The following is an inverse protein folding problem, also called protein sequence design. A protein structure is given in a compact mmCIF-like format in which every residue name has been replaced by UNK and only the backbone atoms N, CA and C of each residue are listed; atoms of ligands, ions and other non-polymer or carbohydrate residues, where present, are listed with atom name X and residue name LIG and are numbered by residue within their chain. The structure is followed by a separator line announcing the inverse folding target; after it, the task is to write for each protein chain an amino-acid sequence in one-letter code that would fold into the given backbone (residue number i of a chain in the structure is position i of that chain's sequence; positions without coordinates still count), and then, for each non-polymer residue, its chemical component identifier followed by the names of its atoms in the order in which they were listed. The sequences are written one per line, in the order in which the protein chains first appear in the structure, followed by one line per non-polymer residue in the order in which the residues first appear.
data_IF_450287949588
#
_entry.id   IF_450287949588
#
_cell.length_a   1.000
_cell.length_b   1.000
_cell.length_c   1.000
_cell.angle_alpha   90.00
_cell.angle_beta   90.00
_cell.angle_gamma   90.00
#
_symmetry.space_group_name_H-M   'P 1'
#
loop_
_entity.id
_entity.type
_entity.pdbx_description
1 polymer ?
#
# COMPACT_ATOMS: atom_id res chain seq x y z
N UNK A 1 -48.45 -49.11 -34.41
CA UNK A 1 -48.63 -47.43 -34.71
C UNK A 1 -47.63 -47.81 -33.98
N UNK A 2 -45.95 -47.02 -34.83
CA UNK A 2 -45.12 -46.35 -33.95
C UNK A 2 -44.84 -44.41 -34.09
N UNK A 3 -45.23 -44.09 -33.57
CA UNK A 3 -44.88 -42.63 -33.36
C UNK A 3 -43.22 -42.52 -32.88
N UNK A 4 -42.98 -42.13 -34.31
CA UNK A 4 -41.73 -41.23 -34.25
C UNK A 4 -41.64 -40.14 -33.56
N UNK A 5 -40.91 -39.84 -32.38
CA UNK A 5 -40.82 -38.38 -31.83
C UNK A 5 -39.63 -38.00 -32.57
N UNK A 6 -40.19 -36.40 -33.41
CA UNK A 6 -39.05 -35.89 -33.78
C UNK A 6 -38.79 -34.48 -33.13
N UNK A 7 -38.87 -34.61 -31.85
CA UNK A 7 -38.68 -33.43 -31.26
C UNK A 7 -37.36 -33.42 -30.02
N UNK A 8 -36.71 -34.38 -30.44
CA UNK A 8 -35.58 -35.05 -29.62
C UNK A 8 -33.91 -34.38 -30.13
N UNK A 9 -33.82 -33.65 -31.24
CA UNK A 9 -32.95 -33.86 -32.02
C UNK A 9 -31.94 -31.98 -31.56
N UNK A 10 -30.93 -32.55 -30.68
CA UNK A 10 -30.39 -30.85 -30.90
C UNK A 10 -30.58 -30.06 -31.94
N UNK A 11 -30.73 -28.95 -31.55
CA UNK A 11 -30.78 -27.72 -32.78
C UNK A 11 -29.57 -27.23 -32.89
N UNK A 12 -29.50 -26.43 -34.16
CA UNK A 12 -28.49 -26.24 -34.63
C UNK A 12 -27.97 -24.88 -33.57
N UNK A 13 -28.70 -23.85 -32.68
CA UNK A 13 -28.90 -22.75 -31.82
C UNK A 13 -28.13 -23.70 -31.28
N UNK A 14 -28.37 -24.42 -30.14
CA UNK A 14 -28.30 -25.18 -28.39
C UNK A 14 -26.69 -25.80 -28.95
N UNK A 15 -25.91 -26.02 -30.25
CA UNK A 15 -24.94 -26.52 -30.54
C UNK A 15 -24.07 -24.58 -30.60
N UNK A 16 -24.73 -23.65 -31.03
CA UNK A 16 -23.87 -22.96 -31.36
C UNK A 16 -23.81 -21.54 -29.52
N UNK A 17 -24.74 -22.17 -28.72
CA UNK A 17 -24.79 -22.03 -27.28
C UNK A 17 -23.81 -22.40 -26.85
N UNK A 18 -23.69 -23.66 -27.01
CA UNK A 18 -22.83 -24.87 -25.92
C UNK A 18 -21.18 -24.14 -26.57
N UNK A 19 -20.71 -24.06 -27.88
CA UNK A 19 -19.73 -23.37 -28.51
C UNK A 19 -19.53 -22.38 -27.72
N UNK A 20 -20.15 -21.23 -27.36
CA UNK A 20 -20.06 -19.90 -26.78
C UNK A 20 -19.71 -20.24 -25.19
N UNK A 21 -20.35 -21.05 -24.98
CA UNK A 21 -20.32 -21.28 -23.61
C UNK A 21 -19.04 -21.39 -23.25
N UNK A 22 -18.33 -22.76 -24.07
CA UNK A 22 -17.19 -23.47 -24.09
C UNK A 22 -15.80 -22.24 -24.47
N UNK A 23 -16.19 -21.63 -25.25
CA UNK A 23 -15.41 -20.34 -25.39
C UNK A 23 -14.95 -19.17 -24.61
N UNK A 24 -16.05 -19.01 -24.23
CA UNK A 24 -15.98 -18.03 -22.89
C UNK A 24 -15.34 -18.45 -21.34
N UNK A 25 -15.95 -19.62 -21.50
CA UNK A 25 -15.14 -20.38 -20.34
C UNK A 25 -13.51 -20.81 -20.35
N UNK A 26 -12.73 -20.98 -21.87
CA UNK A 26 -11.85 -21.41 -21.69
C UNK A 26 -11.08 -19.63 -21.93
N UNK A 27 -11.37 -18.31 -22.30
CA UNK A 27 -11.10 -17.75 -22.16
C UNK A 27 -10.74 -16.74 -20.35
N UNK A 28 -12.01 -17.50 -19.61
CA UNK A 28 -11.80 -17.35 -18.04
C UNK A 28 -10.78 -18.03 -17.55
N UNK A 29 -10.30 -19.37 -17.94
CA UNK A 29 -9.47 -19.95 -17.81
C UNK A 29 -8.08 -19.72 -18.30
N UNK A 30 -7.69 -19.48 -19.32
CA UNK A 30 -6.94 -18.23 -19.48
C UNK A 30 -6.88 -16.88 -19.47
N UNK A 31 -7.45 -16.40 -18.59
CA UNK A 31 -7.41 -15.09 -17.96
C UNK A 31 -6.51 -15.22 -16.47
N UNK A 32 -7.39 -16.34 -15.80
CA UNK A 32 -6.71 -16.50 -14.49
C UNK A 32 -5.69 -17.35 -14.39
N UNK A 33 -4.83 -18.18 -15.46
CA UNK A 33 -3.96 -18.64 -16.03
C UNK A 33 -3.22 -17.29 -16.12
N UNK A 34 -3.14 -16.71 -16.67
CA UNK A 34 -2.03 -15.28 -17.14
C UNK A 34 -2.14 -14.74 -15.92
N UNK A 35 -2.89 -14.38 -14.94
CA UNK A 35 -3.28 -13.88 -13.30
C UNK A 35 -1.82 -14.14 -12.22
N UNK A 36 -2.02 -16.12 -12.54
CA UNK A 36 -1.83 -16.93 -11.88
C UNK A 36 0.15 -16.58 -12.58
N UNK A 37 0.06 -17.08 -13.57
CA UNK A 37 2.11 -16.43 -13.91
C UNK A 37 2.28 -15.42 -13.95
N UNK A 38 1.70 -14.13 -13.91
CA UNK A 38 2.10 -12.85 -13.35
C UNK A 38 2.23 -12.69 -11.75
N UNK A 39 1.58 -13.36 -11.17
CA UNK A 39 1.55 -13.54 -9.63
C UNK A 39 2.93 -13.70 -9.26
N UNK A 40 3.36 -15.59 -9.78
CA UNK A 40 4.46 -16.64 -9.90
C UNK A 40 5.73 -15.30 -10.36
N UNK A 41 5.78 -14.45 -11.43
CA UNK A 41 6.57 -14.36 -11.82
C UNK A 41 7.14 -12.93 -10.68
N UNK A 42 5.74 -12.43 -10.30
CA UNK A 42 6.02 -10.85 -9.49
C UNK A 42 6.49 -11.74 -7.96
N UNK A 43 5.85 -12.77 -7.45
CA UNK A 43 7.00 -13.93 -6.57
C UNK A 43 8.51 -13.71 -7.10
N UNK A 44 8.46 -14.51 -7.86
CA UNK A 44 9.91 -14.61 -8.55
C UNK A 44 10.71 -13.62 -8.83
N UNK A 45 10.76 -12.31 -9.01
CA UNK A 45 11.22 -11.51 -9.36
C UNK A 45 11.69 -10.55 -7.97
N UNK A 46 10.35 -10.30 -6.89
CA UNK A 46 10.95 -10.05 -5.65
C UNK A 46 11.81 -11.29 -5.33
N UNK A 47 12.95 -10.81 -4.50
CA UNK A 47 13.80 -11.68 -3.38
C UNK A 47 12.90 -11.47 -1.98
N UNK A 48 12.18 -12.95 -1.43
CA UNK A 48 11.90 -12.92 -0.15
C UNK A 48 12.16 -12.52 1.18
N UNK A 49 13.25 -11.41 0.97
CA UNK A 49 13.86 -11.09 2.35
C UNK A 49 13.72 -9.19 2.10
N UNK A 50 13.14 -8.40 0.58
CA UNK A 50 13.52 -6.92 0.47
C UNK A 50 11.93 -6.20 0.03
N UNK A 51 10.69 -6.73 0.39
CA UNK A 51 9.73 -5.93 0.19
C UNK A 51 8.95 -4.75 1.27
N UNK A 52 9.43 -5.11 2.27
CA UNK A 52 9.73 -4.05 3.17
C UNK A 52 10.53 -3.52 4.09
N UNK A 53 10.75 -1.89 4.05
CA UNK A 53 11.50 -1.04 4.80
C UNK A 53 10.51 0.03 5.67
N UNK A 54 11.08 0.02 7.16
CA UNK A 54 10.23 0.48 8.08
C UNK A 54 11.56 1.21 8.59
N UNK A 55 11.39 2.10 8.90
CA UNK A 55 12.44 3.49 9.33
C UNK A 55 11.92 4.51 10.27
N UNK A 56 11.99 4.39 11.29
CA UNK A 56 12.14 5.48 12.10
C UNK A 56 12.56 6.68 12.40
N UNK A 57 12.10 7.73 12.73
CA UNK A 57 13.07 9.10 13.15
C UNK A 57 12.33 10.36 13.76
N UNK A 58 13.35 11.11 14.48
CA UNK A 58 12.86 12.31 14.99
C UNK A 58 11.98 13.08 13.69
N UNK A 59 10.98 14.06 13.77
CA UNK A 59 10.81 14.58 12.97
C UNK A 59 11.30 16.00 13.24
N UNK A 60 12.14 16.44 11.96
CA UNK A 60 12.99 17.42 11.99
C UNK A 60 11.98 18.52 12.34
N UNK A 61 12.92 19.75 13.18
CA UNK A 61 11.91 21.00 13.49
C UNK A 61 10.97 21.94 12.46
N UNK A 62 12.10 21.50 11.12
CA UNK A 62 11.52 22.91 10.17
C UNK A 62 10.05 22.11 10.16
N UNK A 63 9.55 20.90 10.15
CA UNK A 63 8.32 19.95 9.64
C UNK A 63 7.35 19.94 10.98
N UNK A 64 7.71 19.98 11.71
CA UNK A 64 6.67 19.77 12.79
C UNK A 64 5.72 20.64 13.17
N UNK A 65 5.96 22.17 12.62
CA UNK A 65 5.20 23.31 11.82
C UNK A 65 3.82 22.63 10.74
N UNK A 66 4.23 22.28 10.04
CA UNK A 66 3.30 21.67 9.16
C UNK A 66 2.57 20.85 9.35
N UNK A 67 2.87 19.36 9.94
CA UNK A 67 2.56 18.47 10.56
C UNK A 67 1.85 18.88 11.84
N UNK A 68 2.04 20.36 12.70
CA UNK A 68 0.81 20.47 13.39
C UNK A 68 -0.70 20.91 12.72
N UNK A 69 -0.28 20.95 11.23
CA UNK A 69 -1.85 21.52 10.72
C UNK A 69 -2.45 20.67 10.21
N UNK A 70 -1.99 19.21 9.97
CA UNK A 70 -2.37 18.19 9.84
C UNK A 70 -2.85 17.41 11.45
N UNK A 71 -2.37 17.40 12.12
CA UNK A 71 -2.71 16.61 13.59
C UNK A 71 -3.30 17.96 15.10
N UNK A 72 -4.17 18.74 14.59
CA UNK A 72 -4.59 19.91 14.98
C UNK A 72 -4.95 19.68 16.48
N UNK A 73 -5.16 18.42 16.98
CA UNK A 73 -5.55 17.75 18.32
C UNK A 73 -4.81 18.15 19.43
N UNK A 74 -3.67 17.67 18.70
CA UNK A 74 -2.02 16.55 19.52
C UNK A 74 -1.21 18.60 19.14
N UNK A 75 -0.74 18.55 20.42
CA UNK A 75 0.44 19.82 20.36
C UNK A 75 1.81 19.52 19.73
N UNK A 76 1.69 18.65 18.61
CA UNK A 76 2.88 18.52 18.02
C UNK A 76 4.05 19.22 17.75
N UNK A 77 3.85 20.62 17.77
CA UNK A 77 4.52 21.29 18.07
C UNK A 77 5.58 22.15 19.17
N UNK A 78 5.25 21.41 20.23
CA UNK A 78 5.53 21.14 21.68
C UNK A 78 5.73 19.91 22.54
N UNK A 79 5.46 18.79 21.31
CA UNK A 79 6.17 17.17 22.00
C UNK A 79 7.02 16.70 21.07
N UNK A 80 8.04 15.76 21.86
CA UNK A 80 8.71 15.01 20.51
C UNK A 80 7.23 14.76 19.63
N UNK A 81 7.63 14.74 18.70
CA UNK A 81 6.77 13.87 17.36
C UNK A 81 7.94 12.92 16.75
N UNK A 82 7.95 11.67 16.46
CA UNK A 82 8.63 11.17 15.61
C UNK A 82 7.65 10.40 14.41
N UNK A 83 8.32 10.27 13.54
CA UNK A 83 7.67 9.72 11.96
C UNK A 83 8.37 8.43 11.84
N UNK A 84 7.48 6.97 11.63
CA UNK A 84 7.41 5.92 10.64
C UNK A 84 7.24 5.82 9.41
N UNK A 85 8.45 5.63 8.38
CA UNK A 85 8.18 5.59 7.20
C UNK A 85 8.09 4.25 7.02
N UNK A 86 7.05 3.86 6.53
CA UNK A 86 6.86 2.74 5.91
C UNK A 86 6.22 2.33 4.33
N UNK A 87 7.76 1.89 4.21
CA UNK A 87 8.05 1.87 2.22
C UNK A 87 8.15 0.39 1.45
N UNK A 88 7.12 0.11 1.16
CA UNK A 88 6.59 -1.58 0.57
C UNK A 88 7.44 -1.47 -0.84
N UNK A 89 8.14 -2.50 -1.67
CA UNK A 89 8.45 -2.28 -2.98
C UNK A 89 7.56 -3.05 -3.70
N UNK A 90 7.47 -2.15 -4.64
CA UNK A 90 6.14 -2.12 -5.83
C UNK A 90 6.76 -3.56 -6.36
N UNK A 91 6.12 -3.97 -7.73
CA UNK A 91 6.77 -4.14 -8.80
C UNK A 91 6.56 -3.54 -9.99
N UNK A 92 5.31 -2.33 -9.84
CA UNK A 92 5.09 -1.68 -11.05
C UNK A 92 5.92 -0.78 -10.84
N UNK A 93 6.44 0.37 -11.71
CA UNK A 93 6.67 1.60 -11.34
C UNK A 93 5.66 2.72 -10.91
N UNK A 94 5.56 3.07 -9.99
CA UNK A 94 4.32 3.95 -9.04
C UNK A 94 4.55 5.04 -9.59
N UNK A 95 5.19 5.56 -10.21
CA UNK A 95 5.50 7.05 -11.35
C UNK A 95 4.24 7.38 -12.72
N UNK A 96 3.79 6.03 -12.49
CA UNK A 96 2.99 5.48 -13.72
C UNK A 96 1.58 5.47 -13.70
N UNK A 97 0.53 5.82 -14.71
CA UNK A 97 -0.68 5.04 -14.24
C UNK A 97 -0.95 4.44 -15.64
N UNK A 98 -0.79 3.00 -14.96
CA UNK A 98 -1.99 1.93 -15.27
C UNK A 98 -2.98 1.76 -14.60
N UNK A 99 -3.54 0.71 -15.12
CA UNK A 99 -4.48 -0.34 -14.42
C UNK A 99 -3.89 -1.16 -13.17
N UNK A 100 -2.40 -2.21 -13.94
CA UNK A 100 -1.93 -2.59 -12.88
C UNK A 100 -1.29 -2.16 -12.07
N UNK A 101 -0.79 -0.85 -11.96
CA UNK A 101 0.07 -0.04 -11.18
C UNK A 101 -1.44 0.38 -9.78
N UNK A 102 -2.44 0.61 -10.56
CA UNK A 102 -3.71 1.52 -9.52
C UNK A 102 -4.27 0.45 -8.71
N UNK A 103 -4.50 -1.17 -9.21
CA UNK A 103 -4.28 -2.26 -8.67
C UNK A 103 -3.92 -2.53 -7.43
N UNK A 104 -2.54 -2.68 -8.11
CA UNK A 104 -1.20 -2.92 -7.03
C UNK A 104 -1.19 -1.82 -5.82
N UNK A 105 -1.38 -0.80 -6.42
CA UNK A 105 -1.63 0.66 -5.68
C UNK A 105 -2.69 0.23 -4.32
N UNK A 106 -3.89 -0.05 -4.39
CA UNK A 106 -4.84 -0.56 -3.84
C UNK A 106 -4.64 -1.19 -2.71
N UNK A 107 -3.95 -2.75 -3.09
CA UNK A 107 -3.28 -3.92 -2.19
C UNK A 107 -2.01 -3.41 -1.39
N UNK A 108 -1.84 -2.80 -1.73
CA UNK A 108 -0.26 -1.75 -1.19
C UNK A 108 -0.85 -0.88 -0.18
N UNK A 109 -1.96 -0.03 -0.25
CA UNK A 109 -2.64 0.77 0.50
C UNK A 109 -3.61 0.09 1.43
N UNK A 110 -4.34 -1.37 1.19
CA UNK A 110 -4.73 -2.09 2.49
C UNK A 110 -4.47 -2.79 3.35
N UNK A 111 -3.32 -3.27 2.87
CA UNK A 111 -1.83 -3.78 3.21
C UNK A 111 -1.03 -2.94 4.79
N UNK A 112 -1.17 -1.04 4.20
CA UNK A 112 -0.77 -0.42 4.96
C UNK A 112 -1.32 -0.21 5.95
N UNK A 113 -2.96 0.08 5.56
CA UNK A 113 -4.03 0.78 6.47
C UNK A 113 -4.05 -0.44 7.41
N UNK A 114 -4.43 -1.49 7.27
CA UNK A 114 -4.42 -2.43 8.54
C UNK A 114 -3.32 -2.42 9.24
N UNK A 115 -1.94 -2.69 9.08
CA UNK A 115 -0.64 -2.72 9.74
C UNK A 115 -0.93 -1.32 10.24
N UNK A 116 -0.64 0.03 9.82
CA UNK A 116 -1.24 0.81 10.71
C UNK A 116 -1.53 1.18 11.73
N UNK A 117 -3.46 0.48 11.58
CA UNK A 117 -4.17 0.45 12.67
C UNK A 117 -3.91 -0.02 13.99
N UNK A 118 -2.91 -1.82 13.57
CA UNK A 118 -2.58 -2.38 14.93
C UNK A 118 -1.34 -1.16 15.49
N UNK A 119 0.44 -1.00 14.57
CA UNK A 119 0.82 -0.08 15.10
C UNK A 119 0.35 0.76 15.94
N UNK A 120 -0.31 1.73 15.94
CA UNK A 120 -1.31 2.83 16.16
C UNK A 120 -1.84 2.67 17.37
N UNK A 121 -2.32 1.30 17.63
CA UNK A 121 -3.54 0.94 18.85
C UNK A 121 -2.76 0.06 19.72
N UNK A 122 -0.94 -0.79 19.19
CA UNK A 122 -0.36 -0.79 19.82
C UNK A 122 0.84 0.12 20.76
N UNK A 123 1.36 1.58 20.10
CA UNK A 123 1.20 2.73 20.84
C UNK A 123 0.34 3.11 21.39
N UNK A 124 -0.83 3.21 21.45
CA UNK A 124 -1.51 3.96 21.82
C UNK A 124 -1.68 3.02 23.32
N UNK A 125 -1.94 1.77 23.55
CA UNK A 125 -2.40 1.10 24.48
C UNK A 125 -0.90 1.26 25.54
N UNK A 126 0.07 1.98 25.01
CA UNK A 126 1.08 2.06 26.16
C UNK A 126 1.42 3.36 26.46
N UNK A 127 -0.10 4.04 26.15
CA UNK A 127 -0.58 5.48 26.64
C UNK A 127 0.63 7.07 25.80
N UNK A 128 1.15 6.37 24.80
CA UNK A 128 1.55 7.28 23.78
C UNK A 128 0.57 7.66 22.53
N UNK A 129 0.77 9.01 21.87
CA UNK A 129 -0.19 9.14 21.18
C UNK A 129 0.10 8.54 19.82
N UNK A 130 -0.49 8.06 18.96
CA UNK A 130 -0.05 8.12 17.35
C UNK A 130 -0.97 7.68 16.72
N UNK A 131 -1.17 8.37 15.48
CA UNK A 131 -1.83 8.57 13.73
C UNK A 131 -1.20 8.06 12.59
N UNK A 132 -1.99 7.87 12.03
CA UNK A 132 -1.29 7.50 10.67
C UNK A 132 -1.91 8.55 9.30
N UNK A 133 -1.13 9.04 8.64
CA UNK A 133 -1.90 9.54 7.53
C UNK A 133 -2.50 8.51 6.21
N UNK A 134 -3.61 8.66 5.68
CA UNK A 134 -4.53 7.65 4.79
C UNK A 134 -3.75 8.23 3.60
N UNK A 135 -3.10 7.24 3.12
CA UNK A 135 -3.17 7.39 1.43
C UNK A 135 -3.32 8.18 0.66
N UNK A 136 -5.06 7.44 0.47
CA UNK A 136 -5.96 7.62 -0.16
C UNK A 136 -6.37 8.99 -0.30
N UNK A 137 -6.42 9.85 0.96
CA UNK A 137 -6.73 11.28 1.18
C UNK A 137 -6.36 12.21 1.71
N UNK A 138 -4.85 11.71 1.91
CA UNK A 138 -3.32 12.49 2.07
C UNK A 138 -3.95 12.83 3.91
N UNK A 139 -5.05 12.30 4.94
CA UNK A 139 -5.45 13.12 5.88
C UNK A 139 -5.34 12.65 7.21
N UNK A 140 -4.84 12.76 8.41
CA UNK A 140 -5.45 11.68 9.52
C UNK A 140 -6.14 10.78 9.39
N UNK A 141 -5.81 9.30 9.34
CA UNK A 141 -6.89 8.64 9.60
C UNK A 141 -7.92 8.28 10.50
N UNK A 142 -6.89 8.66 12.15
CA UNK A 142 -7.91 8.54 13.24
C UNK A 142 -8.17 9.76 13.77
N UNK A 143 -7.88 10.90 13.31
CA UNK A 143 -7.64 11.94 13.65
C UNK A 143 -9.42 12.93 13.24
N UNK A 144 -9.84 13.94 13.56
CA UNK A 144 -10.69 14.64 13.04
C UNK A 144 -10.22 14.98 11.52
N UNK A 145 -11.25 15.30 10.69
CA UNK A 145 -10.84 16.53 9.67
C UNK A 145 -10.24 17.42 9.15
N UNK A 146 -9.01 17.73 8.46
CA UNK A 146 -8.43 18.68 8.67
C UNK A 146 -7.93 18.73 6.79
N UNK A 147 -7.59 20.28 6.64
CA UNK A 147 -7.43 21.11 5.05
C UNK A 147 -6.27 20.35 4.38
N UNK A 148 -4.75 20.35 5.58
CA UNK A 148 -3.76 19.75 5.30
C UNK A 148 -3.74 18.47 5.05
N UNK A 149 -3.10 17.94 4.12
CA UNK A 149 -3.01 16.71 3.39
C UNK A 149 -1.18 16.59 3.19
N UNK A 150 -0.81 15.35 2.99
CA UNK A 150 0.73 14.42 2.94
C UNK A 150 0.14 13.31 1.82
N UNK A 151 0.63 13.39 0.67
CA UNK A 151 0.17 12.30 0.26
C UNK A 151 1.81 11.54 0.24
N UNK A 152 1.72 10.41 -0.64
CA UNK A 152 2.91 9.56 -1.04
C UNK A 152 3.64 10.15 -1.51
N UNK A 153 3.43 10.93 -2.36
CA UNK A 153 4.71 11.73 -3.27
C UNK A 153 5.19 13.19 -3.12
N UNK A 154 4.52 13.43 -1.55
CA UNK A 154 4.94 14.86 -0.80
C UNK A 154 6.30 15.47 -1.17
N UNK A 155 6.43 16.60 -1.11
CA UNK A 155 7.99 17.02 -0.80
C UNK A 155 8.53 16.62 0.44
N UNK A 156 7.56 16.35 1.00
CA UNK A 156 8.63 16.99 2.78
C UNK A 156 8.98 15.14 2.94
N UNK A 157 8.73 14.31 2.08
CA UNK A 157 9.53 12.75 1.92
C UNK A 157 11.23 13.43 1.79
N UNK A 158 11.46 14.00 1.52
CA UNK A 158 12.99 14.78 1.50
C UNK A 158 13.96 14.57 2.52
N UNK A 159 12.99 15.36 3.57
CA UNK A 159 13.77 14.94 5.04
C UNK A 159 13.41 13.88 5.90
N UNK A 160 13.23 12.58 5.15
CA UNK A 160 12.46 11.18 5.37
C UNK A 160 13.49 10.39 4.49
N UNK A 161 14.56 11.00 4.00
CA UNK A 161 15.80 9.93 2.93
C UNK A 161 15.09 9.96 1.56
N UNK A 162 14.12 10.11 1.24
CA UNK A 162 13.62 10.20 -0.74
C UNK A 162 14.02 11.11 -1.30
N UNK A 163 14.03 10.85 -2.48
CA UNK A 163 14.26 11.69 -3.55
C UNK A 163 12.68 12.18 -4.40
N UNK A 164 12.70 13.01 -4.06
CA UNK A 164 11.29 14.06 -4.81
C UNK A 164 12.09 14.84 -5.78
N UNK A 165 11.33 14.02 -7.12
CA UNK A 165 11.87 14.84 -8.77
C UNK A 165 10.30 15.50 -8.90
N UNK A 166 10.70 17.35 -9.65
CA UNK A 166 9.46 17.77 -9.82
C UNK A 166 9.49 17.98 -10.91
N UNK A 167 8.09 17.11 -11.16
CA UNK A 167 7.68 17.40 -13.00
C UNK A 167 7.09 18.31 -13.41
N UNK A 168 6.30 19.27 -12.56
CA UNK A 168 5.71 20.13 -12.70
C UNK A 168 4.51 20.06 -11.84
N UNK A 169 3.96 19.34 -13.27
CA UNK A 169 2.27 19.11 -12.94
C UNK A 169 2.37 17.80 -12.12
N UNK A 170 3.40 16.96 -11.58
CA UNK A 170 3.59 16.08 -10.97
C UNK A 170 4.36 15.56 -9.93
N UNK A 171 4.91 15.03 -8.98
CA UNK A 171 5.82 14.58 -8.08
C UNK A 171 6.31 13.05 -8.23
N UNK A 172 7.45 12.52 -8.23
CA UNK A 172 7.86 11.70 -8.26
C UNK A 172 8.64 11.07 -7.16
N UNK A 173 8.20 10.09 -6.42
CA UNK A 173 9.23 9.58 -4.98
C UNK A 173 10.35 8.47 -5.60
N UNK A 174 11.37 8.72 -5.02
CA UNK A 174 12.37 7.60 -5.41
C UNK A 174 12.71 6.90 -4.29
N UNK A 175 13.01 5.75 -4.36
CA UNK A 175 13.56 5.48 -2.73
C UNK A 175 14.88 4.90 -3.07
N UNK A 176 15.98 5.36 -2.28
CA UNK A 176 17.46 5.01 -2.64
C UNK A 176 17.74 3.52 -3.34
N UNK A 177 16.98 2.26 -2.97
CA UNK A 177 16.70 0.82 -2.94
C UNK A 177 16.65 0.59 -3.96
N UNK A 178 14.53 0.87 -4.04
CA UNK A 178 14.14 0.73 -5.18
C UNK A 178 13.33 1.64 -6.12
N UNK A 179 14.30 2.57 -6.43
CA UNK A 179 13.67 3.93 -7.51
C UNK A 179 12.50 4.06 -7.08
N UNK A 180 11.83 4.37 -8.43
CA UNK A 180 10.51 4.44 -8.58
C UNK A 180 9.23 3.37 -7.85
N UNK A 181 9.88 1.93 -7.75
CA UNK A 181 9.51 1.11 -7.67
C UNK A 181 9.25 1.03 -6.17
N UNK A 182 7.87 1.80 -5.42
CA UNK A 182 8.14 2.14 -4.11
C UNK A 182 6.77 2.49 -3.79
N UNK A 183 5.93 2.42 -2.24
CA UNK A 183 4.59 3.13 -1.92
C UNK A 183 5.75 3.04 -0.56
N UNK A 184 5.16 3.92 -0.42
CA UNK A 184 5.62 5.07 1.07
C UNK A 184 3.93 5.34 1.46
N UNK A 185 3.86 5.20 2.85
CA UNK A 185 3.01 5.42 3.96
C UNK A 185 3.58 6.10 5.30
N UNK A 186 3.22 7.14 6.15
CA UNK A 186 3.81 7.05 7.40
C UNK A 186 2.46 6.91 8.41
N UNK A 187 3.40 6.77 9.94
CA UNK A 187 2.81 7.14 10.84
C UNK A 187 3.64 7.54 11.86
N UNK A 188 2.60 8.88 12.74
CA UNK A 188 2.68 10.13 13.21
C UNK A 188 2.99 9.55 14.78
N UNK A 189 3.71 9.31 15.83
CA UNK A 189 3.58 9.32 17.21
C UNK A 189 4.15 9.89 18.45
N UNK A 190 3.77 10.51 19.07
CA UNK A 190 5.09 11.26 20.45
C UNK A 190 5.45 9.81 21.21
N UNK A 191 5.84 8.89 21.02
CA UNK A 191 6.60 8.08 21.68
C UNK A 191 8.13 8.54 21.58
N UNK A 192 9.06 8.44 22.38
CA UNK A 192 10.38 8.45 22.04
C UNK A 192 10.62 7.17 21.23
N UNK A 193 11.67 7.48 20.37
CA UNK A 193 13.04 6.48 19.84
C UNK A 193 13.10 5.44 20.37
N UNK A 194 13.34 5.85 21.90
CA UNK A 194 13.74 4.74 22.81
C UNK A 194 12.43 3.94 23.23
N UNK A 195 11.49 3.57 22.92
CA UNK A 195 10.47 3.47 23.78
C UNK A 195 10.49 1.74 22.96
N UNK A 196 9.98 0.96 24.32
CA UNK A 196 10.38 -0.59 24.32
C UNK A 196 9.03 -1.06 22.89
N UNK A 197 8.31 0.04 23.02
CA UNK A 197 6.77 -0.49 21.98
C UNK A 197 7.50 -0.57 20.24
N UNK A 198 8.30 0.65 20.13
CA UNK A 198 8.36 1.05 19.32
C UNK A 198 9.81 0.28 18.71
N UNK A 199 10.59 -0.56 19.51
CA UNK A 199 11.94 -0.87 19.35
C UNK A 199 11.21 -2.91 19.09
N UNK A 200 10.36 -3.15 19.73
CA UNK A 200 9.31 -4.34 19.68
C UNK A 200 9.17 -4.14 17.89
N UNK A 201 7.80 -3.11 17.46
CA UNK A 201 7.29 -3.54 16.07
C UNK A 201 8.73 -2.91 15.65
N UNK A 202 9.51 -2.31 15.32
CA UNK A 202 10.43 -1.89 14.39
C UNK A 202 10.83 -3.77 13.69
N UNK A 203 11.64 -4.27 14.82
CA UNK A 203 12.44 -5.79 15.21
C UNK A 203 10.94 -6.83 14.50
N UNK A 204 9.84 -6.70 14.84
CA UNK A 204 8.70 -7.17 14.29
C UNK A 204 8.90 -7.40 13.11
N UNK A 205 9.10 -5.94 12.19
CA UNK A 205 9.10 -5.52 10.57
C UNK A 205 9.58 -5.78 10.17
N UNK A 206 11.24 -5.71 10.57
CA UNK A 206 12.59 -6.25 10.13
C UNK A 206 12.62 -7.89 9.95
N UNK A 207 12.06 -8.89 11.02
CA UNK A 207 11.38 -10.09 10.62
C UNK A 207 10.69 -10.53 9.69
N UNK A 208 9.58 -9.82 9.96
CA UNK A 208 8.79 -10.42 8.83
C UNK A 208 9.31 -10.39 7.39
N UNK A 209 10.33 -8.86 7.45
CA UNK A 209 10.98 -9.09 5.85
C UNK A 209 11.86 -10.15 5.39
N UNK A 210 12.19 -10.96 6.57
CA UNK A 210 12.98 -11.76 6.05
C UNK A 210 12.72 -13.39 6.68
N UNK A 211 12.05 -13.33 6.98
CA UNK A 211 10.62 -14.70 7.54
C UNK A 211 9.97 -15.15 5.95
N UNK A 212 9.71 -13.85 4.82
CA UNK A 212 9.00 -14.33 3.90
C UNK A 212 9.97 -15.11 3.29
N UNK A 213 10.14 -16.30 3.52
CA UNK A 213 11.08 -17.34 2.75
C UNK A 213 10.59 -18.72 2.75
#
# INVERSE_FOLDING_TARGET
TKHCDVLTGETNYDRQVAILDQELRRDFEDTESLEELYEEELKARSKPGEMLEVKLQECPELLKKDFATLFPAVNVAKSNLSVLTFTQKAIHDMSSRSEDTEEEREKLTEYFVETAKEICRRIRSQGHWADFVDPTSGRPYLGDYTPATFFETDCRYRQFGFTIEDLGCCKVLRHHKWGTHCFVGSIFTNAPLESDVVAEILAEMDLLNHNGA
#
